data_IF_915866193341
#
_entry.id   IF_915866193341
#
_cell.length_a   1.000
_cell.length_b   1.000
_cell.length_c   1.000
_cell.angle_alpha   90.00
_cell.angle_beta   90.00
_cell.angle_gamma   90.00
#
_symmetry.space_group_name_H-M   'P 1'
#
loop_
_entity.id
_entity.type
_entity.pdbx_description
1 polymer ?
#
# COMPACT_ATOMS: atom_id res chain seq x y z
N UNK A 1 -10.20 15.88 20.28
CA UNK A 1 -10.60 14.45 19.96
C UNK A 1 -12.33 14.84 19.01
N UNK A 2 -13.40 14.53 19.53
CA UNK A 2 -14.69 14.80 18.68
C UNK A 2 -14.47 15.60 17.66
N UNK A 3 -14.33 17.16 17.58
CA UNK A 3 -14.28 17.48 16.34
C UNK A 3 -13.47 17.55 15.34
N UNK A 4 -11.95 16.46 15.84
CA UNK A 4 -10.78 16.09 14.79
C UNK A 4 -11.66 15.00 14.13
N UNK A 5 -12.16 14.00 14.57
CA UNK A 5 -12.80 13.19 13.64
C UNK A 5 -13.93 13.47 13.05
N UNK A 6 -14.87 14.61 13.20
CA UNK A 6 -15.76 15.46 12.63
C UNK A 6 -15.32 16.00 11.34
N UNK A 7 -14.35 16.77 11.40
CA UNK A 7 -13.42 17.11 10.33
C UNK A 7 -12.69 16.62 9.54
N UNK A 8 -12.12 15.15 9.80
CA UNK A 8 -11.37 14.52 9.24
C UNK A 8 -12.33 13.31 8.52
N UNK A 9 -14.07 13.45 9.03
CA UNK A 9 -15.00 12.84 7.94
C UNK A 9 -15.34 13.79 7.23
N UNK A 10 -15.53 15.06 7.24
CA UNK A 10 -15.87 15.87 6.29
C UNK A 10 -15.42 16.09 5.47
N UNK A 11 -13.89 16.01 5.82
CA UNK A 11 -12.85 16.07 4.16
C UNK A 11 -12.64 14.85 3.48
N UNK A 12 -13.05 13.64 4.13
CA UNK A 12 -13.47 12.53 3.65
C UNK A 12 -14.37 12.54 2.53
N UNK A 13 -15.70 13.22 2.72
CA UNK A 13 -16.72 13.13 2.41
C UNK A 13 -16.98 13.97 1.26
N UNK A 14 -16.09 15.22 1.19
CA UNK A 14 -16.01 16.33 0.27
C UNK A 14 -14.76 15.92 -0.79
N UNK A 15 -13.85 14.49 -0.67
CA UNK A 15 -12.86 14.38 -1.75
C UNK A 15 -13.23 12.93 -1.86
N UNK A 16 -14.18 12.25 -1.88
CA UNK A 16 -14.93 11.16 -2.35
C UNK A 16 -15.14 11.45 -4.20
N UNK A 17 -15.31 12.86 -4.39
CA UNK A 17 -15.53 13.25 -5.64
C UNK A 17 -14.76 13.26 -6.98
N UNK A 18 -13.52 13.36 -6.34
CA UNK A 18 -12.54 13.53 -7.55
C UNK A 18 -11.28 12.28 -7.49
N UNK A 19 -11.58 11.09 -6.80
CA UNK A 19 -11.10 9.80 -6.90
C UNK A 19 -11.41 8.73 -7.93
N UNK A 20 -12.72 8.85 -7.85
CA UNK A 20 -13.90 8.20 -8.62
C UNK A 20 -13.46 7.25 -9.89
N UNK A 21 -12.40 8.05 -10.58
CA UNK A 21 -12.28 7.21 -12.14
C UNK A 21 -10.30 6.71 -12.17
N UNK A 22 -9.72 7.03 -11.33
CA UNK A 22 -8.36 6.44 -11.58
C UNK A 22 -7.43 5.32 -10.71
N UNK A 23 -7.44 3.97 -10.73
CA UNK A 23 -7.17 2.61 -10.12
C UNK A 23 -5.65 2.86 -10.40
N UNK A 24 -5.12 1.89 -9.47
CA UNK A 24 -3.60 1.52 -9.39
C UNK A 24 -3.08 0.46 -11.05
N UNK A 25 -2.27 0.47 -11.26
CA UNK A 25 -1.36 -0.27 -12.34
C UNK A 25 -0.85 -1.06 -12.32
N UNK A 26 -0.75 -2.19 -12.94
CA UNK A 26 -0.02 -3.24 -12.48
C UNK A 26 0.60 -3.18 -14.08
N UNK A 27 2.27 -2.95 -14.10
CA UNK A 27 2.57 -2.82 -15.23
C UNK A 27 2.29 -2.16 -16.86
N UNK A 28 1.77 -1.24 -16.25
CA UNK A 28 0.85 -0.02 -16.90
C UNK A 28 -0.75 -0.48 -17.16
N UNK A 29 -0.89 -2.00 -16.66
CA UNK A 29 -2.69 -2.16 -16.81
C UNK A 29 -2.82 -1.86 -15.83
N UNK A 30 -4.72 -0.87 -15.78
CA UNK A 30 -5.17 -0.37 -14.69
C UNK A 30 -6.21 -2.09 -13.88
N UNK A 31 -5.85 -2.02 -12.88
CA UNK A 31 -6.56 -2.80 -12.24
C UNK A 31 -7.98 -3.02 -11.92
N UNK A 32 -8.26 -2.82 -12.78
CA UNK A 32 -9.80 -2.81 -12.74
C UNK A 32 -10.43 -3.73 -14.14
N UNK A 33 -11.81 -3.61 -14.65
CA UNK A 33 -12.22 -4.46 -15.59
C UNK A 33 -12.56 -5.89 -15.40
N UNK A 34 -12.83 -6.50 -16.26
CA UNK A 34 -13.45 -8.22 -16.03
C UNK A 34 -12.01 -8.88 -15.63
N UNK A 35 -12.30 -10.17 -15.30
CA UNK A 35 -10.84 -11.15 -14.92
C UNK A 35 -10.26 -11.53 -16.57
N UNK A 36 -11.43 -11.54 -17.34
CA UNK A 36 -10.95 -12.09 -18.46
C UNK A 36 -10.15 -10.90 -19.47
N UNK A 37 -10.26 -9.78 -19.13
CA UNK A 37 -9.76 -8.20 -19.69
C UNK A 37 -8.36 -8.64 -19.39
N UNK A 38 -8.18 -8.35 -17.89
CA UNK A 38 -6.78 -8.63 -17.14
C UNK A 38 -6.29 -9.47 -17.57
N UNK A 39 -6.79 -10.94 -17.74
CA UNK A 39 -5.88 -11.98 -18.46
C UNK A 39 -5.18 -11.65 -19.88
N UNK A 40 -6.08 -11.49 -20.57
CA UNK A 40 -5.48 -10.92 -21.90
C UNK A 40 -4.66 -10.12 -21.45
N UNK A 41 -4.56 -8.93 -20.81
CA UNK A 41 -4.01 -7.44 -20.69
C UNK A 41 -2.53 -8.46 -20.46
N UNK A 42 -2.44 -9.11 -19.33
CA UNK A 42 -1.28 -9.60 -18.55
C UNK A 42 -0.57 -10.48 -19.68
N UNK A 43 -1.19 -11.29 -20.48
CA UNK A 43 -0.79 -12.35 -21.45
C UNK A 43 -0.11 -11.20 -22.59
N UNK A 44 -0.70 -9.89 -22.35
CA UNK A 44 -0.04 -9.28 -23.98
C UNK A 44 1.15 -8.81 -23.65
N UNK A 45 1.36 -8.56 -21.62
CA UNK A 45 2.85 -8.32 -21.42
C UNK A 45 3.89 -10.13 -21.23
N UNK A 46 3.39 -10.51 -21.78
CA UNK A 46 4.09 -12.02 -21.45
C UNK A 46 3.54 -12.85 -20.54
N UNK A 47 2.93 -12.79 -19.52
CA UNK A 47 2.50 -13.79 -18.48
C UNK A 47 1.73 -14.76 -19.26
N UNK A 48 1.69 -15.94 -19.08
CA UNK A 48 1.25 -17.47 -19.52
C UNK A 48 0.27 -18.29 -18.44
N UNK A 49 -0.18 -18.52 -19.30
CA UNK A 49 -1.57 -19.70 -18.39
C UNK A 49 -0.63 -20.35 -17.84
N UNK A 50 -0.78 -21.11 -17.02
CA UNK A 50 -0.57 -22.75 -16.43
C UNK A 50 -1.84 -23.44 -16.30
N UNK A 51 -1.72 -24.73 -17.35
CA UNK A 51 -2.58 -26.05 -17.21
C UNK A 51 -3.54 -25.80 -15.90
N UNK A 52 -4.36 -26.12 -15.77
CA UNK A 52 -5.12 -26.23 -14.31
C UNK A 52 -4.89 -25.58 -13.20
N UNK A 53 -4.29 -24.21 -13.41
CA UNK A 53 -4.17 -23.61 -12.54
C UNK A 53 -5.17 -21.98 -12.45
N UNK A 54 -5.09 -21.41 -11.49
CA UNK A 54 -5.88 -19.90 -11.72
C UNK A 54 -4.77 -18.96 -11.75
N UNK A 55 -3.76 -19.28 -11.61
CA UNK A 55 -2.50 -18.19 -12.11
C UNK A 55 -1.92 -18.08 -13.25
N UNK A 56 -1.38 -16.77 -13.32
CA UNK A 56 -0.60 -17.14 -14.84
C UNK A 56 1.05 -16.76 -14.18
N UNK A 57 1.43 -17.47 -14.90
CA UNK A 57 3.22 -16.93 -14.68
C UNK A 57 3.84 -16.14 -15.77
N UNK A 58 4.65 -15.16 -14.90
CA UNK A 58 5.48 -14.07 -15.77
C UNK A 58 6.45 -13.47 -15.17
N UNK A 59 7.61 -12.49 -15.66
CA UNK A 59 8.15 -12.04 -14.97
C UNK A 59 7.62 -10.38 -14.45
N UNK A 60 7.95 -10.38 -13.01
CA UNK A 60 7.75 -8.85 -12.29
C UNK A 60 8.80 -8.68 -11.40
N UNK A 61 9.54 -7.45 -11.67
CA UNK A 61 10.78 -6.86 -11.37
C UNK A 61 11.97 -7.69 -11.47
N UNK A 62 12.07 -8.15 -12.66
CA UNK A 62 13.25 -9.02 -12.62
C UNK A 62 13.11 -10.33 -12.21
N UNK A 63 12.16 -10.87 -11.58
CA UNK A 63 11.69 -12.09 -10.91
C UNK A 63 10.19 -12.96 -11.89
N UNK A 64 10.52 -14.11 -11.77
CA UNK A 64 9.70 -14.83 -12.29
C UNK A 64 8.74 -14.82 -10.80
N UNK A 65 7.85 -14.86 -11.27
CA UNK A 65 6.72 -14.63 -10.33
C UNK A 65 4.58 -15.16 -10.47
N UNK A 66 4.31 -15.20 -9.82
CA UNK A 66 2.75 -16.02 -10.59
C UNK A 66 1.50 -14.90 -9.91
N UNK A 67 0.97 -14.97 -10.71
CA UNK A 67 0.20 -13.70 -10.48
C UNK A 67 -1.80 -14.08 -10.26
N UNK A 68 -2.11 -13.86 -9.86
CA UNK A 68 -3.58 -14.22 -9.43
C UNK A 68 -4.67 -13.22 -9.46
N UNK A 69 -5.80 -13.40 -10.33
CA UNK A 69 -6.83 -12.29 -10.54
C UNK A 69 -7.76 -12.52 -9.20
N UNK A 70 -7.67 -11.58 -8.64
CA UNK A 70 -9.23 -11.82 -7.56
C UNK A 70 -10.09 -10.38 -8.04
N UNK A 71 -11.19 -11.04 -8.28
CA UNK A 71 -12.78 -10.41 -8.89
C UNK A 71 -13.62 -10.01 -7.60
N UNK A 72 -14.22 -9.13 -7.36
CA UNK A 72 -15.92 -8.56 -6.54
C UNK A 72 -16.48 -8.12 -8.02
N UNK A 73 -18.49 -8.08 -7.46
CA UNK A 73 -19.24 -8.14 -8.42
C UNK A 73 -19.14 -7.88 -9.85
N UNK A 74 -17.76 -8.90 -10.37
CA UNK A 74 -17.36 -9.27 -11.57
C UNK A 74 -16.40 -7.87 -12.17
N UNK A 75 -16.27 -7.71 -11.30
CA UNK A 75 -14.69 -6.50 -11.76
C UNK A 75 -13.23 -6.74 -10.67
N UNK A 76 -12.56 -6.76 -11.07
CA UNK A 76 -10.43 -6.94 -10.73
C UNK A 76 -10.63 -6.18 -9.27
N UNK A 77 -10.30 -5.99 -8.46
CA UNK A 77 -9.84 -5.23 -7.01
C UNK A 77 -8.71 -5.52 -6.46
N UNK A 78 -7.95 -6.57 -7.38
CA UNK A 78 -6.56 -7.14 -6.63
C UNK A 78 -6.11 -7.71 -7.16
N UNK A 79 -5.00 -7.54 -8.14
CA UNK A 79 -4.01 -8.65 -8.63
C UNK A 79 -2.72 -9.16 -7.14
N UNK A 80 -2.55 -10.11 -6.89
CA UNK A 80 -1.95 -10.89 -6.22
C UNK A 80 -0.76 -12.11 -6.62
N UNK A 81 0.38 -10.91 -6.44
CA UNK A 81 1.73 -11.26 -6.69
C UNK A 81 2.01 -12.26 -5.84
N UNK A 82 2.78 -13.82 -6.21
CA UNK A 82 3.54 -14.58 -5.30
C UNK A 82 4.67 -14.29 -5.62
N UNK A 83 5.82 -13.45 -5.26
CA UNK A 83 6.95 -12.68 -5.70
C UNK A 83 8.45 -13.65 -4.98
N UNK A 84 8.35 -14.29 -3.90
CA UNK A 84 9.54 -14.82 -3.71
C UNK A 84 9.28 -16.26 -2.89
N UNK A 85 9.39 -17.20 -2.55
CA UNK A 85 9.69 -18.53 -1.41
C UNK A 85 11.28 -18.63 -1.45
N UNK A 86 11.53 -19.05 0.07
CA UNK A 86 12.67 -18.94 -0.03
C UNK A 86 13.32 -19.87 1.87
N UNK A 87 13.63 -20.82 1.61
CA UNK A 87 14.27 -21.18 3.01
C UNK A 87 15.18 -20.24 3.69
N UNK A 88 16.07 -19.81 2.53
CA UNK A 88 16.89 -18.51 3.11
C UNK A 88 16.80 -17.17 3.54
N UNK A 89 16.76 -17.12 4.79
CA UNK A 89 16.53 -15.66 5.50
C UNK A 89 16.57 -14.54 4.86
N UNK A 90 18.03 -14.57 4.58
CA UNK A 90 18.74 -13.62 4.14
C UNK A 90 18.41 -13.26 2.75
N UNK A 91 17.89 -14.10 1.94
CA UNK A 91 17.46 -13.36 0.36
C UNK A 91 16.01 -13.15 0.52
N UNK A 92 15.12 -13.41 1.56
CA UNK A 92 13.70 -12.95 2.02
C UNK A 92 13.88 -11.80 2.16
N UNK A 93 14.85 -11.94 3.29
CA UNK A 93 15.30 -10.26 3.90
C UNK A 93 15.16 -9.33 2.93
N UNK A 94 16.45 -9.67 2.29
CA UNK A 94 16.83 -8.70 1.04
C UNK A 94 15.49 -8.08 0.05
N UNK A 95 14.93 -9.08 -0.46
CA UNK A 95 13.67 -8.90 -1.29
C UNK A 95 12.53 -8.01 -0.72
N UNK A 96 12.29 -8.21 0.87
CA UNK A 96 11.34 -7.58 1.22
C UNK A 96 11.68 -6.02 1.52
N UNK A 97 13.33 -5.90 1.72
CA UNK A 97 13.90 -4.68 1.76
C UNK A 97 14.07 -3.70 0.45
N UNK A 98 13.97 -4.50 -0.57
CA UNK A 98 13.67 -3.94 -1.78
C UNK A 98 12.99 -3.37 -2.00
N UNK A 99 11.51 -4.55 -1.59
CA UNK A 99 10.22 -3.46 -2.32
C UNK A 99 9.95 -2.33 -1.04
N UNK A 100 10.40 -2.59 0.29
CA UNK A 100 10.40 -1.29 1.34
C UNK A 100 10.85 -0.27 0.66
N UNK A 101 12.42 -0.30 0.35
CA UNK A 101 12.99 0.66 0.49
C UNK A 101 12.38 1.57 -1.81
N UNK A 102 12.01 0.64 -2.48
CA UNK A 102 11.30 0.69 -3.81
C UNK A 102 10.24 2.05 -3.37
N UNK A 103 9.16 1.53 -2.58
CA UNK A 103 7.89 2.41 -2.67
C UNK A 103 7.97 3.50 -1.09
N UNK A 104 9.10 3.28 -0.66
CA UNK A 104 9.34 4.59 0.63
C UNK A 104 10.28 5.65 -0.41
N UNK A 105 11.04 5.25 -1.40
CA UNK A 105 11.45 6.31 -1.64
C UNK A 105 10.75 6.77 -3.14
N UNK A 106 10.04 6.46 -4.26
CA UNK A 106 9.21 6.90 -4.89
C UNK A 106 8.13 7.72 -4.33
N UNK A 107 8.30 9.15 -4.45
CA UNK A 107 7.85 10.11 -4.07
C UNK A 107 5.76 10.27 -4.40
N UNK A 108 5.69 9.18 -5.85
CA UNK A 108 4.38 8.99 -6.03
C UNK A 108 3.30 8.04 -4.83
N UNK A 109 4.39 7.65 -3.90
CA UNK A 109 4.02 6.91 -2.64
C UNK A 109 4.06 7.28 -1.44
N UNK A 110 2.83 6.90 -0.68
CA UNK A 110 3.07 7.79 0.94
C UNK A 110 3.05 6.10 1.79
N UNK A 111 3.90 5.72 2.54
CA UNK A 111 3.34 4.67 3.55
C UNK A 111 2.30 4.84 4.62
N UNK A 112 1.68 3.87 4.66
CA UNK A 112 0.32 3.68 5.38
C UNK A 112 0.57 3.84 6.77
N UNK A 113 -0.08 5.32 7.09
CA UNK A 113 0.34 5.08 8.83
C UNK A 113 -0.32 3.80 9.73
N UNK A 114 -1.60 3.17 9.10
CA UNK A 114 -1.60 2.37 9.67
C UNK A 114 -1.04 0.78 10.10
N UNK A 115 0.01 1.00 9.39
CA UNK A 115 1.11 -0.40 9.53
C UNK A 115 2.61 0.00 9.68
N UNK A 116 3.39 0.10 10.81
CA UNK A 116 4.33 0.28 11.31
C UNK A 116 6.00 -0.55 10.55
N UNK A 117 5.63 -0.35 9.33
CA UNK A 117 6.27 -1.29 8.32
C UNK A 117 8.02 -0.10 8.50
N UNK A 118 9.34 -1.22 8.52
CA UNK A 118 10.58 -0.46 8.26
C UNK A 118 11.46 -1.90 7.74
N UNK A 119 12.32 -1.68 6.96
CA UNK A 119 13.53 -2.71 6.79
C UNK A 119 13.79 -3.54 7.88
N UNK A 120 13.74 -4.74 6.98
CA UNK A 120 14.30 -5.73 8.28
C UNK A 120 15.70 -5.72 8.84
N UNK A 121 16.53 -5.72 9.99
CA UNK A 121 18.23 -5.82 10.29
C UNK A 121 18.62 -7.28 9.95
N UNK A 122 20.02 -6.90 9.32
CA UNK A 122 20.30 -8.55 9.14
C UNK A 122 20.31 -9.01 10.15
N UNK A 123 20.52 -8.84 11.70
CA UNK A 123 20.64 -9.51 12.43
C UNK A 123 19.37 -10.33 13.37
N UNK A 124 18.07 -9.59 12.96
CA UNK A 124 16.66 -10.77 13.10
C UNK A 124 16.22 -11.68 12.19
N UNK A 125 16.42 -12.75 13.06
CA UNK A 125 15.47 -13.89 12.98
C UNK A 125 14.31 -13.78 12.26
N UNK A 126 14.28 -13.93 10.61
CA UNK A 126 12.73 -13.84 10.73
C UNK A 126 11.50 -14.87 11.24
N UNK A 127 12.18 -15.59 11.05
CA UNK A 127 11.29 -17.43 11.48
C UNK A 127 11.01 -17.05 12.73
N UNK A 128 11.62 -16.59 13.67
CA UNK A 128 11.70 -16.59 15.07
C UNK A 128 10.46 -15.81 15.61
N UNK A 129 10.98 -14.18 14.87
CA UNK A 129 10.33 -12.88 15.55
C UNK A 129 8.55 -13.48 14.87
N UNK A 130 8.43 -13.97 13.64
CA UNK A 130 7.23 -14.72 13.03
C UNK A 130 6.63 -15.82 13.43
N UNK A 131 6.93 -16.66 14.48
CA UNK A 131 6.06 -17.88 14.93
C UNK A 131 6.48 -18.07 16.45
N UNK A 132 7.15 -17.41 17.18
CA UNK A 132 7.23 -17.40 18.23
C UNK A 132 7.12 -16.14 18.84
N UNK A 133 7.31 -14.78 18.42
CA UNK A 133 6.66 -13.33 18.97
C UNK A 133 5.28 -13.13 18.06
N UNK A 134 5.21 -13.95 16.32
CA UNK A 134 3.84 -13.66 15.82
C UNK A 134 4.04 -12.21 15.07
N UNK A 135 5.14 -11.97 14.78
CA UNK A 135 5.27 -10.38 14.53
C UNK A 135 4.74 -11.00 12.79
N UNK A 136 4.43 -9.41 12.52
CA UNK A 136 4.30 -9.86 10.70
C UNK A 136 4.41 -8.78 10.20
N UNK A 137 5.16 -9.08 9.46
CA UNK A 137 5.78 -7.89 8.24
C UNK A 137 5.15 -8.07 7.02
N UNK A 138 4.30 -6.80 7.25
CA UNK A 138 3.73 -5.94 6.44
C UNK A 138 3.81 -4.54 5.89
N UNK A 139 3.88 -4.06 5.02
CA UNK A 139 3.87 -2.91 4.74
C UNK A 139 2.87 -2.50 3.64
N UNK A 140 2.31 -1.46 3.71
CA UNK A 140 1.67 -0.76 2.74
C UNK A 140 1.94 0.98 2.55
N UNK A 141 0.98 1.04 1.39
CA UNK A 141 1.57 2.17 0.40
C UNK A 141 0.40 2.26 -0.37
N UNK A 142 -0.04 3.74 0.16
CA UNK A 142 -0.79 4.68 -1.25
C UNK A 142 -0.65 5.03 -2.41
N UNK A 143 -0.79 4.97 -3.68
CA UNK A 143 -0.18 5.41 -4.90
C UNK A 143 -1.24 7.01 -4.38
N UNK A 144 -0.19 8.24 -4.48
CA UNK A 144 -0.64 9.89 -4.92
C UNK A 144 -0.84 9.57 -6.05
N UNK A 145 -1.77 9.84 -6.91
CA UNK A 145 -1.11 10.45 -8.75
C UNK A 145 -1.39 11.71 -8.84
N UNK A 146 -1.18 12.73 -7.71
CA UNK A 146 -0.88 14.34 -8.06
C UNK A 146 -0.04 14.48 -7.21
N UNK A 147 0.71 13.99 -6.41
CA UNK A 147 2.00 15.03 -5.42
C UNK A 147 1.86 16.13 -4.94
N UNK A 148 0.73 16.47 -5.44
CA UNK A 148 0.56 18.02 -5.05
C UNK A 148 -1.00 17.94 -3.50
N UNK A 149 -1.16 17.16 -3.50
CA UNK A 149 -2.58 16.87 -1.87
C UNK A 149 -2.00 17.27 -1.02
N UNK A 150 -0.51 17.13 -0.65
CA UNK A 150 -0.26 18.33 0.11
C UNK A 150 -0.37 19.44 0.53
N UNK A 151 -0.77 20.38 -0.66
CA UNK A 151 -0.95 21.08 -0.99
C UNK A 151 -2.04 21.97 -1.52
N UNK A 152 -3.21 20.56 -1.02
CA UNK A 152 -4.59 20.71 -1.06
C UNK A 152 -4.91 21.41 -0.06
N UNK A 153 -5.57 22.61 -0.31
CA UNK A 153 -6.23 23.52 0.31
C UNK A 153 -7.14 22.40 1.70
N UNK A 154 -7.52 21.23 1.78
CA UNK A 154 -8.29 20.70 2.86
C UNK A 154 -7.60 20.22 3.45
N UNK A 155 -6.54 19.69 2.96
CA UNK A 155 -4.94 18.97 3.69
C UNK A 155 -4.21 19.57 4.56
N UNK A 156 -3.77 21.52 4.28
CA UNK A 156 -3.19 22.05 4.69
C UNK A 156 -4.31 22.45 6.08
N UNK A 157 -5.41 22.56 5.85
CA UNK A 157 -6.52 23.00 7.37
C UNK A 157 -6.72 21.77 7.90
N UNK A 158 -6.69 20.26 7.29
CA UNK A 158 -6.44 19.35 8.61
C UNK A 158 -5.25 19.45 9.27
N UNK A 159 -4.30 20.03 8.78
CA UNK A 159 -2.31 20.02 9.05
C UNK A 159 -2.20 20.92 10.25
N UNK A 160 -2.81 22.58 10.07
CA UNK A 160 -3.27 23.72 10.58
C UNK A 160 -4.24 23.56 12.01
N UNK A 161 -5.21 22.45 11.82
CA UNK A 161 -6.21 21.98 12.80
C UNK A 161 -5.70 21.03 14.02
N UNK A 162 -5.06 20.13 13.29
CA UNK A 162 -4.58 18.90 14.36
C UNK A 162 -3.21 19.90 15.05
N UNK A 163 -2.21 20.51 14.14
CA UNK A 163 -1.40 21.10 15.03
C UNK A 163 -1.79 22.16 16.08
N UNK A 164 -3.24 22.87 15.62
CA UNK A 164 -3.46 24.01 16.97
C UNK A 164 -4.49 23.27 17.83
N UNK A 165 -4.70 21.86 17.78
CA UNK A 165 -5.26 21.01 18.88
C UNK A 165 -3.85 20.64 19.65
N UNK A 166 -3.10 20.12 19.41
CA UNK A 166 -1.72 19.57 19.72
C UNK A 166 -0.76 20.68 20.52
N UNK A 167 -0.75 21.66 19.78
CA UNK A 167 0.75 22.60 20.79
C UNK A 167 -0.36 24.10 20.42
N UNK A 168 0.20 24.40 21.00
CA UNK A 168 -0.26 26.59 20.93
C UNK A 168 0.99 26.51 20.25
N UNK A 169 -0.18 28.26 19.34
CA UNK A 169 0.80 28.68 18.52
C UNK A 169 2.24 29.14 18.59
N UNK A 170 2.53 29.49 19.94
CA UNK A 170 3.80 29.29 20.23
C UNK A 170 4.91 28.46 20.02
N UNK A 171 4.32 27.60 20.99
CA UNK A 171 5.34 26.20 20.49
C UNK A 171 5.19 25.91 19.00
N UNK A 172 4.03 25.50 17.83
CA UNK A 172 4.34 25.39 16.73
C UNK A 172 5.19 26.36 16.11
N UNK A 173 5.55 27.71 16.54
CA UNK A 173 6.62 28.54 15.99
C UNK A 173 7.94 27.66 16.44
N UNK A 174 8.18 27.27 17.43
CA UNK A 174 9.09 26.77 17.90
C UNK A 174 9.47 25.68 17.57
N UNK A 175 8.72 24.70 16.53
CA UNK A 175 8.92 23.55 16.10
C UNK A 175 10.12 23.59 14.77
N UNK A 176 10.88 22.76 14.72
CA UNK A 176 11.86 22.28 13.73
C UNK A 176 11.27 22.37 12.39
N UNK A 177 11.78 22.58 10.85
CA UNK A 177 10.79 22.38 10.22
C UNK A 177 10.90 21.18 9.50
N UNK A 178 11.55 20.32 10.26
CA UNK A 178 11.96 18.45 10.12
C UNK A 178 10.46 18.20 10.79
N UNK A 179 10.51 18.48 12.38
CA UNK A 179 9.48 18.00 12.89
C UNK A 179 8.10 18.50 12.22
N UNK A 180 7.50 19.76 11.52
CA UNK A 180 6.58 20.31 11.00
C UNK A 180 6.05 19.01 9.38
N UNK A 181 7.34 19.05 8.59
CA UNK A 181 7.14 18.05 7.39
C UNK A 181 6.83 16.80 7.85
N UNK A 182 7.01 15.98 9.04
CA UNK A 182 6.85 14.87 9.63
C UNK A 182 5.42 15.17 10.13
N UNK A 183 4.84 15.43 10.87
CA UNK A 183 3.22 15.76 11.01
C UNK A 183 2.51 16.21 9.82
N UNK A 184 3.71 16.57 9.15
CA UNK A 184 2.90 16.88 7.85
C UNK A 184 2.37 15.63 7.06
N UNK A 185 3.03 14.65 7.06
CA UNK A 185 3.48 13.49 6.27
C UNK A 185 2.04 12.81 6.86
N UNK A 186 2.45 12.70 8.66
CA UNK A 186 1.94 11.68 9.20
C UNK A 186 0.19 11.70 8.85
N UNK A 187 -0.38 13.14 8.69
CA UNK A 187 -1.65 13.38 8.30
C UNK A 187 -2.04 13.44 6.89
N UNK A 188 -1.16 13.42 6.02
CA UNK A 188 -1.56 13.15 4.78
C UNK A 188 -1.73 11.73 4.33
N UNK A 189 -0.99 10.79 5.09
CA UNK A 189 -0.98 9.42 5.17
C UNK A 189 -2.01 8.71 5.69
N UNK A 190 -3.06 9.69 6.90
CA UNK A 190 -4.15 9.49 7.66
C UNK A 190 -5.16 9.56 6.16
N UNK A 191 -5.28 10.99 5.35
CA UNK A 191 -5.81 11.44 4.79
C UNK A 191 -6.00 10.45 3.26
N UNK A 192 -4.78 10.21 2.86
CA UNK A 192 -4.51 9.18 1.47
C UNK A 192 -5.07 7.35 2.06
N UNK A 193 -4.74 7.25 3.01
CA UNK A 193 -6.05 6.32 3.51
C UNK A 193 -7.12 5.75 3.49
N UNK A 194 -7.98 7.26 3.76
CA UNK A 194 -9.03 7.70 3.97
C UNK A 194 -10.17 7.54 2.73
N UNK A 195 -8.98 8.35 1.51
CA UNK A 195 -9.23 8.70 0.34
C UNK A 195 -8.94 8.19 -0.86
N UNK A 196 -7.63 7.65 -1.09
CA UNK A 196 -7.05 6.89 -2.08
C UNK A 196 -7.93 5.40 -2.64
N UNK A 197 -7.62 5.14 -3.27
CA UNK A 197 -8.62 4.15 -4.21
C UNK A 197 -7.31 2.90 -4.65
N UNK A 198 -6.09 3.58 -4.58
CA UNK A 198 -4.72 2.71 -4.76
C UNK A 198 -3.87 2.50 -3.93
N UNK A 199 -4.08 1.38 -4.12
CA UNK A 199 -3.29 0.58 -2.64
C UNK A 199 -2.32 -0.11 -3.30
N UNK A 200 -0.47 -0.32 -2.85
CA UNK A 200 0.35 -1.35 -3.02
C UNK A 200 0.82 -1.84 -1.59
N UNK A 201 0.40 -3.02 -1.38
CA UNK A 201 1.06 -3.94 0.00
C UNK A 201 1.78 -5.53 0.14
N UNK A 202 2.68 -5.72 0.81
CA UNK A 202 3.03 -6.82 0.70
C UNK A 202 3.33 -7.18 2.56
N UNK A 203 3.49 -8.74 2.09
CA UNK A 203 3.72 -9.31 3.86
C UNK A 203 4.44 -10.29 3.33
N UNK A 204 5.00 -11.05 4.61
CA UNK A 204 5.93 -12.03 4.94
C UNK A 204 4.44 -13.03 5.39
N UNK A 205 4.60 -14.51 4.94
CA UNK A 205 3.56 -15.28 5.37
C UNK A 205 4.69 -16.85 5.51
N UNK A 206 4.88 -17.53 5.95
CA UNK A 206 5.13 -19.10 6.36
C UNK A 206 4.50 -19.72 5.79
N UNK A 207 5.18 -20.63 4.41
CA UNK A 207 4.53 -21.74 4.07
C UNK A 207 5.24 -22.43 3.53
N UNK A 208 4.53 -24.26 4.38
CA UNK A 208 5.32 -25.07 4.38
C UNK A 208 6.85 -24.85 4.65
N UNK A 209 7.07 -24.38 6.40
CA UNK A 209 8.56 -24.16 6.81
C UNK A 209 9.27 -23.04 5.65
N UNK A 210 8.72 -22.51 5.00
CA UNK A 210 9.76 -21.23 3.80
C UNK A 210 9.51 -19.87 4.26
N UNK A 211 9.62 -19.19 4.45
CA UNK A 211 8.79 -17.53 3.95
C UNK A 211 8.50 -17.40 2.56
N UNK A 212 7.71 -16.19 2.47
CA UNK A 212 7.02 -16.37 1.35
C UNK A 212 6.64 -14.48 1.23
N UNK A 213 6.67 -14.03 0.20
CA UNK A 213 6.27 -12.43 0.22
C UNK A 213 5.52 -12.69 -1.10
N UNK A 214 4.27 -11.98 -0.56
CA UNK A 214 3.24 -11.82 -1.30
C UNK A 214 2.53 -10.20 -1.68
N UNK A 215 2.92 -9.55 -2.49
CA UNK A 215 2.41 -8.59 -2.68
C UNK A 215 1.65 -8.71 -3.54
N UNK A 216 0.49 -7.21 -3.48
CA UNK A 216 -0.86 -6.79 -3.69
C UNK A 216 -1.16 -5.42 -4.34
N UNK A 217 -1.88 -5.71 -5.72
CA UNK A 217 -1.95 -4.22 -6.05
C UNK A 217 -3.51 -4.16 -5.91
N UNK A 218 -4.04 -3.17 -5.21
CA UNK A 218 -5.38 -3.37 -4.87
C UNK A 218 -6.42 -1.74 -5.57
N UNK A 219 -6.71 -2.16 -6.17
CA UNK A 219 -8.14 -0.85 -6.43
C UNK A 219 -9.05 -1.00 -5.66
N UNK A 220 -9.23 -0.15 -4.13
CA UNK A 220 -9.95 0.04 -3.45
C UNK A 220 -11.62 0.18 -3.94
N UNK A 221 -11.84 1.22 -4.96
CA UNK A 221 -13.16 0.92 -5.32
C UNK A 221 -14.01 -0.02 -5.30
N UNK A 222 -13.39 -1.13 -5.66
CA UNK A 222 -14.06 -2.31 -6.28
C UNK A 222 -13.66 -3.43 -4.92
N UNK A 223 -12.82 -2.98 -4.16
CA UNK A 223 -12.53 -3.94 -2.89
C UNK A 223 -13.76 -4.34 -1.75
N UNK A 224 -14.37 -5.70 -1.89
CA UNK A 224 -15.13 -6.03 -0.84
C UNK A 224 -15.12 -5.45 0.38
N UNK A 225 -15.89 -4.70 0.73
CA UNK A 225 -16.48 -4.11 1.94
C UNK A 225 -16.92 -5.70 2.99
N UNK A 226 -15.82 -5.51 3.49
CA UNK A 226 -15.63 -6.16 5.40
C UNK A 226 -17.10 -5.60 5.51
N UNK A 227 -17.88 -7.06 5.79
CA UNK A 227 -18.98 -7.18 6.50
C UNK A 227 -18.83 -7.00 7.96
N UNK A 228 -18.90 -6.07 8.59
CA UNK A 228 -18.38 -5.42 9.95
C UNK A 228 -19.19 -6.64 10.69
#
# INVERSE_FOLDING_TARGET
MKKMITLICMAFMACAIHAQSDVITFLGIPVDGTEAEMREQLMAKGFKKVSGEKYLKGEYDGKEVQVTINTEKKKVYRLMVFDAISSDEALIRDRYNELFLRYSNDKSFVQSSAVSAQPIPKEESISTEMLTHGKVYHAAFYQDPDSTAVDNEKVQELIKSFMAEQYTPEQIQRLSQERKDEIANEIYGIFLEATSQKRVQFLLRTMSGRSAIFLFFDNLKNFPEKEN
#
